data_IF_175622708539
#
_entry.id   IF_175622708539
#
_cell.length_a   1.000
_cell.length_b   1.000
_cell.length_c   1.000
_cell.angle_alpha   90.00
_cell.angle_beta   90.00
_cell.angle_gamma   90.00
#
_symmetry.space_group_name_H-M   'P 1'
#
loop_
_entity.id
_entity.type
_entity.pdbx_description
1 polymer ?
#
# COMPACT_ATOMS: atom_id res chain seq x y z
N UNK A 1 -1.69 -39.64 -25.03
CA UNK A 1 -1.74 -40.21 -23.12
C UNK A 1 0.13 -40.15 -23.53
N UNK A 2 0.62 -39.36 -23.10
CA UNK A 2 1.76 -39.49 -21.85
C UNK A 2 2.24 -38.66 -20.84
N UNK A 3 1.88 -39.72 -20.13
CA UNK A 3 1.59 -38.76 -18.57
C UNK A 3 3.53 -38.68 -18.06
N UNK A 4 4.05 -37.47 -18.02
CA UNK A 4 5.16 -37.53 -17.29
C UNK A 4 5.23 -37.08 -15.88
N UNK A 5 5.38 -38.38 -15.06
CA UNK A 5 5.31 -38.37 -13.43
C UNK A 5 6.29 -37.88 -12.56
N UNK A 6 5.96 -36.41 -12.28
CA UNK A 6 7.04 -35.53 -11.93
C UNK A 6 7.64 -36.67 -10.38
N UNK A 7 8.76 -36.77 -10.13
CA UNK A 7 9.46 -36.96 -8.62
C UNK A 7 8.77 -36.39 -7.36
N UNK A 8 8.41 -36.71 -6.72
CA UNK A 8 7.65 -36.18 -5.34
C UNK A 8 9.09 -36.01 -4.47
N UNK A 9 9.66 -34.97 -4.14
CA UNK A 9 11.07 -34.97 -3.44
C UNK A 9 9.36 -34.48 -1.61
N UNK A 10 9.67 -35.50 -0.64
CA UNK A 10 9.24 -35.70 0.60
C UNK A 10 8.92 -34.30 1.07
N UNK A 11 7.94 -33.66 1.16
CA UNK A 11 7.67 -32.22 1.80
C UNK A 11 6.90 -30.95 0.90
N UNK A 12 6.54 -31.48 -0.37
CA UNK A 12 6.55 -29.62 -0.79
C UNK A 12 4.72 -29.88 -0.04
N UNK A 13 4.84 -28.56 0.63
CA UNK A 13 3.61 -27.77 0.58
C UNK A 13 3.25 -27.28 -0.43
N UNK A 14 1.65 -28.00 -0.83
CA UNK A 14 1.06 -27.33 -2.00
C UNK A 14 0.52 -26.36 -1.73
N UNK A 15 1.21 -25.08 -2.63
CA UNK A 15 0.61 -23.94 -2.41
C UNK A 15 -0.70 -23.73 -3.15
N UNK A 16 -2.14 -23.03 -2.90
CA UNK A 16 -2.99 -22.97 -3.52
C UNK A 16 -3.29 -21.47 -3.91
N UNK A 17 -2.40 -21.26 -4.69
CA UNK A 17 -2.35 -20.39 -5.83
C UNK A 17 -3.92 -20.23 -6.88
N UNK A 18 -4.40 -18.56 -7.21
CA UNK A 18 -5.71 -18.71 -8.04
C UNK A 18 -5.44 -18.77 -9.25
N UNK A 19 -5.87 -18.52 -10.06
CA UNK A 19 -5.45 -18.44 -11.31
C UNK A 19 -4.80 -17.32 -12.29
N UNK A 20 -3.53 -17.69 -12.58
CA UNK A 20 -2.83 -15.86 -12.61
C UNK A 20 -2.18 -15.38 -11.69
N UNK A 21 -1.77 -16.08 -10.40
CA UNK A 21 -1.24 -15.88 -9.63
C UNK A 21 0.20 -16.41 -9.96
N UNK A 22 1.54 -16.11 -9.40
CA UNK A 22 2.86 -16.25 -10.07
C UNK A 22 3.66 -16.27 -8.53
N UNK A 23 4.35 -17.22 -7.99
CA UNK A 23 4.90 -17.54 -6.94
C UNK A 23 6.23 -17.22 -7.03
N UNK A 24 7.08 -16.05 -6.58
CA UNK A 24 8.34 -16.09 -6.68
C UNK A 24 9.70 -16.25 -5.59
N UNK A 25 10.43 -15.66 -5.25
CA UNK A 25 11.67 -15.39 -4.37
C UNK A 25 12.35 -14.06 -5.24
N UNK A 26 12.00 -12.53 -4.47
CA UNK A 26 12.25 -11.73 -5.03
C UNK A 26 13.40 -10.76 -3.97
N UNK A 27 14.40 -10.65 -4.07
CA UNK A 27 15.73 -10.39 -3.26
C UNK A 27 16.01 -10.95 -1.69
N UNK A 28 15.49 -12.36 -1.94
CA UNK A 28 15.51 -13.30 -0.88
C UNK A 28 14.46 -13.66 -0.20
N UNK A 29 13.57 -12.95 -0.15
CA UNK A 29 12.21 -13.09 0.37
C UNK A 29 11.39 -14.02 -0.68
N UNK A 30 10.12 -14.58 0.06
CA UNK A 30 8.65 -15.16 -1.05
C UNK A 30 7.91 -14.06 -1.22
N UNK A 31 7.29 -14.20 -2.71
CA UNK A 31 6.47 -13.06 -3.00
C UNK A 31 5.60 -13.58 -3.90
N UNK A 32 4.27 -13.53 -3.78
CA UNK A 32 3.26 -13.50 -4.76
C UNK A 32 2.40 -12.67 -5.16
N UNK A 33 2.34 -12.90 -6.70
CA UNK A 33 2.02 -11.55 -7.03
C UNK A 33 0.96 -12.26 -8.21
N UNK A 34 -0.14 -11.00 -8.41
CA UNK A 34 -1.05 -11.40 -9.76
C UNK A 34 -0.62 -10.47 -10.83
N UNK A 35 -0.40 -10.40 -12.08
CA UNK A 35 -0.85 -9.25 -13.20
C UNK A 35 -2.03 -9.40 -13.96
N UNK A 36 -2.61 -8.38 -14.22
CA UNK A 36 -3.66 -8.37 -15.21
C UNK A 36 -3.59 -7.39 -16.17
N UNK A 37 -3.34 -7.56 -17.16
CA UNK A 37 -3.09 -7.12 -18.00
C UNK A 37 -3.64 -5.63 -18.93
N UNK A 38 -3.41 -4.21 -19.12
CA UNK A 38 -4.37 -3.89 -19.49
C UNK A 38 -4.59 -3.35 -21.35
N UNK A 39 -4.55 -2.31 -21.86
CA UNK A 39 -4.65 -2.52 -23.53
C UNK A 39 -3.31 -1.78 -24.30
N UNK A 40 -2.51 -2.66 -23.15
CA UNK A 40 -0.58 -1.98 -23.66
C UNK A 40 -0.63 -0.68 -24.10
N UNK A 41 -1.25 0.26 -23.45
CA UNK A 41 -1.20 2.07 -23.99
C UNK A 41 -0.29 2.51 -23.41
N UNK A 42 1.16 2.67 -23.82
CA UNK A 42 2.29 3.04 -23.42
C UNK A 42 2.65 4.16 -22.82
N UNK A 43 1.07 4.80 -22.56
CA UNK A 43 0.83 6.31 -22.00
C UNK A 43 0.53 5.77 -20.74
N UNK A 44 0.37 4.63 -20.50
CA UNK A 44 -0.39 4.25 -18.86
C UNK A 44 0.76 3.59 -18.09
N UNK A 45 0.75 4.31 -17.30
CA UNK A 45 1.96 3.40 -16.06
C UNK A 45 0.90 2.21 -15.34
N UNK A 46 1.71 1.52 -14.88
CA UNK A 46 1.50 -0.34 -14.34
C UNK A 46 0.83 0.76 -13.36
N UNK A 47 -0.24 -0.17 -12.75
CA UNK A 47 -0.54 -0.10 -11.55
C UNK A 47 -0.70 -1.14 -10.25
N UNK A 48 -0.19 -0.77 -9.38
CA UNK A 48 0.75 -1.36 -8.19
C UNK A 48 -0.27 -1.26 -6.93
N UNK A 49 -0.85 -2.21 -5.85
CA UNK A 49 -1.37 -2.56 -5.56
C UNK A 49 -0.56 -3.27 -4.21
N UNK A 50 -0.77 -2.64 -3.01
CA UNK A 50 0.77 -3.06 -2.00
C UNK A 50 -0.29 -3.28 -0.68
N UNK A 51 -0.30 -4.62 -0.14
CA UNK A 51 -1.62 -5.02 0.84
C UNK A 51 -1.11 -4.29 2.83
N UNK A 52 -2.36 -4.08 2.94
CA UNK A 52 -1.86 -3.87 4.71
C UNK A 52 -1.58 -5.30 5.82
N UNK A 53 -1.12 -4.50 6.74
CA UNK A 53 -1.43 -5.93 7.90
C UNK A 53 -2.09 -6.66 7.88
N UNK A 54 -1.43 -7.92 7.87
CA UNK A 54 -2.07 -9.26 8.02
C UNK A 54 -2.98 -9.69 6.84
N UNK A 55 -2.76 -8.82 5.09
CA UNK A 55 -3.49 -9.61 4.13
C UNK A 55 -2.29 -9.52 2.92
N UNK A 56 -2.91 -10.29 2.23
CA UNK A 56 -2.07 -10.47 1.02
C UNK A 56 -2.58 -9.58 -0.08
N UNK A 57 -2.56 -9.66 -1.44
CA UNK A 57 -2.69 -9.05 -2.49
C UNK A 57 -4.20 -9.41 -3.12
N UNK A 58 -4.76 -10.28 -2.75
CA UNK A 58 -6.27 -10.71 -2.97
C UNK A 58 -7.29 -9.99 -2.96
N UNK A 59 -6.75 -9.31 -1.98
CA UNK A 59 -7.73 -8.13 -1.38
C UNK A 59 -8.26 -7.01 -2.48
N UNK A 60 -7.51 -7.02 -3.43
CA UNK A 60 -7.22 -6.26 -4.21
C UNK A 60 -7.91 -6.62 -5.82
N UNK A 61 -7.82 -7.90 -6.35
CA UNK A 61 -8.38 -8.47 -7.39
C UNK A 61 -9.12 -9.76 -7.34
N UNK A 62 -9.58 -9.85 -6.12
CA UNK A 62 -10.46 -11.29 -5.91
C UNK A 62 -9.70 -12.51 -5.88
N UNK A 63 -10.43 -13.73 -6.78
CA UNK A 63 -10.37 -14.81 -7.57
C UNK A 63 -10.45 -16.12 -6.47
N UNK A 64 -10.81 -15.94 -5.48
CA UNK A 64 -11.81 -17.50 -4.76
C UNK A 64 -13.00 -17.66 -5.31
N UNK A 65 -13.48 -19.11 -4.90
CA UNK A 65 -14.65 -19.78 -5.92
C UNK A 65 -16.11 -18.75 -5.64
N UNK A 66 -16.59 -18.02 -6.43
CA UNK A 66 -17.96 -17.45 -6.28
C UNK A 66 -17.61 -15.92 -6.18
N UNK A 67 -16.10 -15.52 -6.36
CA UNK A 67 -16.62 -13.82 -6.81
C UNK A 67 -16.62 -12.95 -7.69
N UNK A 68 -16.67 -12.45 -7.68
CA UNK A 68 -17.35 -11.09 -8.48
C UNK A 68 -16.30 -9.78 -8.99
N UNK A 69 -15.64 -10.15 -10.24
CA UNK A 69 -14.49 -9.10 -10.16
C UNK A 69 -14.75 -7.81 -10.14
N UNK A 70 -15.80 -7.29 -10.52
CA UNK A 70 -16.12 -5.47 -10.16
C UNK A 70 -16.39 -5.17 -8.71
N UNK A 71 -16.34 -6.60 -7.71
CA UNK A 71 -16.41 -6.15 -6.45
C UNK A 71 -14.79 -5.73 -5.87
N UNK A 72 -13.65 -5.83 -7.20
CA UNK A 72 -12.42 -5.56 -7.12
C UNK A 72 -11.68 -4.09 -7.66
N UNK A 73 -10.68 -3.76 -6.68
CA UNK A 73 -9.79 -2.78 -7.74
C UNK A 73 -9.91 -2.74 -8.73
N UNK A 74 -8.85 -4.24 -9.43
CA UNK A 74 -8.40 -4.78 -10.83
C UNK A 74 -9.40 -4.83 -11.22
N UNK A 75 -10.51 -5.03 -11.17
CA UNK A 75 -11.30 -5.04 -12.43
C UNK A 75 -11.97 -3.61 -13.29
N UNK A 76 -11.94 -2.63 -12.11
CA UNK A 76 -12.19 -1.25 -12.35
C UNK A 76 -10.45 -0.38 -13.20
N UNK A 77 -9.41 -0.81 -12.69
CA UNK A 77 -8.54 -0.38 -13.25
C UNK A 77 -8.17 -0.92 -15.25
N UNK A 78 -8.61 -2.13 -15.16
CA UNK A 78 -8.40 -2.96 -16.09
C UNK A 78 -9.64 -3.11 -17.36
N UNK A 79 -11.00 -2.10 -16.78
CA UNK A 79 -11.62 -1.76 -17.66
C UNK A 79 -11.33 -0.04 -18.15
N UNK A 80 -10.80 0.52 -17.65
CA UNK A 80 -9.77 1.57 -17.96
C UNK A 80 -8.43 1.53 -18.74
N UNK A 81 -8.32 0.28 -19.48
CA UNK A 81 -7.25 0.04 -19.90
C UNK A 81 -5.53 -0.10 -19.22
N UNK A 82 -5.56 0.18 -17.69
CA UNK A 82 -4.64 0.15 -16.77
C UNK A 82 -3.96 -1.22 -17.13
N UNK A 83 -2.52 -1.47 -16.64
CA UNK A 83 -2.45 -2.84 -16.44
C UNK A 83 -2.79 -2.80 -14.81
N UNK A 84 -2.76 -3.90 -14.12
CA UNK A 84 -3.01 -4.09 -12.75
C UNK A 84 -2.31 -5.23 -11.61
N UNK A 85 -1.23 -4.93 -10.83
CA UNK A 85 -0.36 -5.63 -10.08
C UNK A 85 -0.48 -5.49 -8.73
N UNK A 86 -1.50 -6.66 -8.60
CA UNK A 86 -1.51 -7.11 -6.82
C UNK A 86 -0.23 -8.07 -6.38
N UNK A 87 0.36 -7.26 -4.97
CA UNK A 87 1.30 -7.56 -4.80
C UNK A 87 1.39 -8.63 -3.55
N UNK A 88 1.66 -9.23 -2.75
CA UNK A 88 1.80 -10.24 -1.75
C UNK A 88 3.37 -10.54 -1.10
N UNK A 89 3.66 -9.63 0.33
CA UNK A 89 4.79 -9.92 1.00
C UNK A 89 4.54 -10.94 2.14
N UNK A 90 5.70 -11.81 1.94
CA UNK A 90 5.71 -12.74 3.27
C UNK A 90 4.72 -12.68 4.08
N UNK A 91 3.85 -13.69 4.00
CA UNK A 91 2.52 -13.65 4.84
C UNK A 91 2.61 -15.33 5.37
N UNK A 92 1.98 -15.88 6.74
CA UNK A 92 1.86 -17.11 7.22
C UNK A 92 0.35 -17.81 7.37
N UNK A 93 -0.13 -18.02 6.63
CA UNK A 93 -1.61 -18.25 6.41
C UNK A 93 -2.28 -19.83 6.09
N UNK A 94 -3.47 -19.28 6.92
CA UNK A 94 -3.83 -21.26 7.21
C UNK A 94 -3.64 -21.89 5.70
N UNK A 95 -4.12 -21.35 4.21
CA UNK A 95 -3.55 -21.75 2.93
C UNK A 95 -2.75 -20.93 2.49
N UNK A 96 -1.67 -21.52 2.61
CA UNK A 96 -0.38 -21.34 2.43
C UNK A 96 -0.15 -20.55 1.00
N UNK A 97 -0.19 -19.40 0.75
CA UNK A 97 0.41 -18.65 -0.61
C UNK A 97 1.75 -18.83 -1.18
N UNK A 98 2.66 -19.27 -0.04
CA UNK A 98 3.95 -18.99 -0.15
C UNK A 98 4.68 -19.72 1.13
N UNK A 99 6.01 -19.74 1.17
CA UNK A 99 6.37 -20.02 2.23
C UNK A 99 6.26 -19.43 3.64
N UNK A 100 6.61 -19.63 4.93
CA UNK A 100 6.39 -19.05 5.58
C UNK A 100 7.76 -18.66 6.34
N UNK A 101 8.61 -18.28 5.41
CA UNK A 101 10.66 -18.37 5.38
C UNK A 101 11.25 -17.31 5.60
N UNK A 102 9.82 -15.80 5.71
CA UNK A 102 10.92 -14.78 6.26
C UNK A 102 10.25 -13.77 7.36
N UNK A 103 10.65 -14.28 8.63
CA UNK A 103 9.98 -13.81 9.81
C UNK A 103 10.83 -12.66 9.98
N UNK A 104 11.71 -12.17 9.67
CA UNK A 104 12.54 -10.94 10.04
C UNK A 104 12.19 -10.43 9.04
N UNK A 105 11.00 -10.11 8.34
CA UNK A 105 11.28 -9.25 7.25
C UNK A 105 10.69 -7.64 7.52
N UNK A 106 11.47 -6.57 7.08
CA UNK A 106 11.45 -4.98 7.64
C UNK A 106 10.77 -4.55 6.49
N UNK A 107 10.67 -3.06 6.51
CA UNK A 107 10.11 -2.07 6.02
C UNK A 107 10.83 -1.59 4.55
N UNK A 108 11.90 -1.51 4.81
CA UNK A 108 13.44 -1.77 3.40
C UNK A 108 12.92 -3.15 2.99
N UNK A 109 13.07 -4.00 3.30
CA UNK A 109 13.03 -5.19 2.49
C UNK A 109 11.79 -5.63 1.92
N UNK A 110 10.19 -5.18 2.40
CA UNK A 110 9.51 -4.62 1.80
C UNK A 110 9.22 -3.57 0.76
N UNK A 111 9.86 -2.30 0.82
CA UNK A 111 10.39 -1.23 -0.57
C UNK A 111 10.35 -1.85 -1.65
N UNK A 112 12.29 -3.07 -1.00
CA UNK A 112 13.17 -3.56 -2.09
C UNK A 112 12.16 -4.65 -2.75
N UNK A 113 11.50 -5.50 -1.94
CA UNK A 113 10.96 -6.50 -2.93
C UNK A 113 9.42 -6.13 -3.99
N UNK A 114 8.63 -5.34 -3.37
CA UNK A 114 7.92 -4.61 -4.33
C UNK A 114 8.14 -3.75 -5.52
N UNK A 115 9.44 -2.88 -5.28
CA UNK A 115 9.96 -2.67 -6.31
C UNK A 115 10.42 -3.66 -7.53
N UNK A 116 11.20 -4.54 -6.86
CA UNK A 116 12.01 -5.78 -7.34
C UNK A 116 10.61 -6.71 -8.38
N UNK A 117 9.74 -6.56 -7.90
CA UNK A 117 8.32 -7.33 -8.37
C UNK A 117 7.56 -6.14 -10.04
N UNK A 118 7.76 -4.88 -9.26
CA UNK A 118 7.05 -3.83 -10.06
C UNK A 118 8.26 -4.25 -11.66
N UNK A 119 9.46 -4.66 -11.00
CA UNK A 119 10.24 -4.59 -12.20
C UNK A 119 10.00 -5.91 -13.19
N UNK A 120 9.94 -7.13 -12.32
CA UNK A 120 10.19 -8.03 -12.78
C UNK A 120 8.74 -8.18 -14.39
N UNK A 121 7.61 -7.87 -13.71
CA UNK A 121 6.34 -7.71 -14.11
C UNK A 121 6.37 -6.54 -15.83
N UNK A 122 7.04 -5.13 -15.18
CA UNK A 122 7.46 -4.46 -16.50
C UNK A 122 8.45 -5.13 -17.26
N UNK A 123 9.77 -5.36 -16.97
CA UNK A 123 10.31 -6.49 -17.75
C UNK A 123 9.41 -7.38 -18.76
N UNK A 124 8.63 -8.27 -17.90
CA UNK A 124 8.18 -9.45 -18.23
C UNK A 124 7.27 -9.34 -19.69
N UNK A 125 6.24 -8.33 -19.24
CA UNK A 125 4.75 -7.87 -20.27
C UNK A 125 5.82 -6.97 -21.06
N UNK A 126 6.78 -6.03 -21.22
CA UNK A 126 7.11 -5.22 -21.80
C UNK A 126 6.57 -3.56 -21.83
N UNK A 127 6.16 -3.41 -20.39
CA UNK A 127 5.49 -2.51 -20.01
C UNK A 127 6.52 -1.06 -20.14
N UNK A 128 5.95 0.12 -20.19
CA UNK A 128 6.55 1.49 -19.80
C UNK A 128 7.17 1.44 -18.65
N UNK A 129 8.83 2.16 -18.20
CA UNK A 129 9.62 2.38 -16.97
C UNK A 129 8.96 2.83 -16.03
N UNK A 130 7.58 3.15 -15.71
CA UNK A 130 6.35 4.40 -15.04
C UNK A 130 5.43 2.74 -13.81
N UNK A 131 4.83 3.93 -12.91
CA UNK A 131 4.15 3.39 -12.16
C UNK A 131 3.29 4.05 -11.21
N UNK A 132 2.07 3.69 -11.02
CA UNK A 132 1.30 4.34 -10.04
C UNK A 132 0.95 3.44 -8.82
N UNK A 133 1.75 3.26 -7.47
CA UNK A 133 1.31 2.73 -6.57
C UNK A 133 0.07 3.26 -5.56
N UNK A 134 -0.56 1.90 -5.37
CA UNK A 134 -1.65 2.07 -3.88
C UNK A 134 -1.46 1.44 -3.06
N UNK A 135 -0.77 2.11 -1.51
CA UNK A 135 -0.84 1.53 -0.99
C UNK A 135 -1.89 1.35 0.33
N UNK A 136 -2.34 0.52 0.82
CA UNK A 136 -3.70 0.61 1.76
C UNK A 136 -3.28 -0.18 3.09
N UNK A 137 -3.49 0.87 4.14
CA UNK A 137 -3.30 0.53 5.51
C UNK A 137 -1.88 0.42 5.97
N UNK A 138 -1.37 -0.85 6.42
CA UNK A 138 0.13 -0.65 6.84
C UNK A 138 1.27 -0.12 5.82
N UNK A 139 0.64 -0.63 4.36
CA UNK A 139 1.35 -0.39 3.09
C UNK A 139 1.91 1.02 2.94
N UNK A 140 0.97 2.16 3.64
CA UNK A 140 2.09 3.53 3.69
C UNK A 140 3.31 3.84 4.11
N UNK A 141 3.62 2.89 4.97
CA UNK A 141 5.42 2.44 5.20
C UNK A 141 6.43 2.88 4.58
N UNK A 142 5.89 2.25 3.05
CA UNK A 142 6.63 1.56 2.16
C UNK A 142 6.64 2.82 1.27
N UNK A 143 6.25 4.02 1.09
CA UNK A 143 6.65 5.26 0.68
C UNK A 143 7.68 5.66 0.26
N UNK A 144 8.86 5.45 0.90
CA UNK A 144 10.11 6.48 0.34
C UNK A 144 10.81 4.53 0.33
N UNK A 145 11.07 3.81 0.86
CA UNK A 145 11.48 2.23 0.60
C UNK A 145 11.63 1.87 -1.04
N UNK A 146 10.53 1.81 -1.71
CA UNK A 146 9.61 1.39 -2.61
C UNK A 146 9.89 2.29 -3.66
N UNK A 147 10.26 3.80 -3.65
CA UNK A 147 10.45 5.06 -4.64
C UNK A 147 11.67 4.91 -4.99
N UNK A 148 12.70 5.14 -3.85
CA UNK A 148 13.97 4.76 -4.01
C UNK A 148 14.13 3.75 -4.60
N UNK A 149 14.05 2.70 -4.47
CA UNK A 149 14.83 1.37 -5.36
C UNK A 149 13.78 1.41 -6.31
N UNK A 150 12.44 1.86 -6.44
CA UNK A 150 11.98 1.83 -8.07
C UNK A 150 12.86 2.48 -8.68
N UNK A 151 12.86 4.19 -8.58
CA UNK A 151 13.81 4.87 -9.37
C UNK A 151 15.58 4.17 -9.42
N UNK A 152 16.14 3.18 -7.97
CA UNK A 152 17.20 2.97 -8.68
C UNK A 152 17.19 1.63 -9.87
N UNK A 153 16.00 1.00 -9.89
CA UNK A 153 15.56 -0.02 -10.99
C UNK A 153 15.16 0.80 -12.41
N UNK A 154 15.54 2.47 -12.33
CA UNK A 154 15.17 3.25 -13.64
C UNK A 154 13.36 3.44 -13.98
N UNK A 155 12.49 2.93 -12.79
CA UNK A 155 11.43 3.21 -13.25
C UNK A 155 10.70 4.54 -12.24
N UNK A 156 9.92 5.13 -12.65
CA UNK A 156 9.34 6.46 -12.28
C UNK A 156 8.09 6.07 -11.68
N UNK A 157 7.77 6.46 -10.29
CA UNK A 157 6.75 6.36 -9.11
C UNK A 157 6.24 7.88 -9.82
N UNK A 158 5.44 7.35 -10.48
CA UNK A 158 4.30 9.14 -11.15
C UNK A 158 3.51 9.41 -10.06
N UNK A 159 2.97 8.20 -9.56
CA UNK A 159 2.01 8.77 -8.27
C UNK A 159 2.10 7.80 -7.02
N UNK A 160 2.19 8.14 -5.84
CA UNK A 160 1.63 6.83 -4.65
C UNK A 160 0.80 7.17 -4.13
N UNK A 161 -0.56 6.76 -3.89
CA UNK A 161 -1.97 6.59 -3.38
C UNK A 161 -1.77 5.97 -1.75
N UNK A 162 -2.47 6.95 -1.19
CA UNK A 162 -2.58 5.95 0.29
C UNK A 162 -4.17 5.80 0.29
N UNK A 163 -4.21 4.64 0.34
CA UNK A 163 -5.97 4.01 0.27
C UNK A 163 -5.75 3.83 1.70
N UNK A 164 -6.60 4.84 3.24
CA UNK A 164 -6.52 4.75 4.00
C UNK A 164 -4.80 3.98 4.50
N UNK A 165 -3.95 4.85 3.94
CA UNK A 165 -3.04 4.27 4.33
C UNK A 165 -2.06 4.92 5.90
N UNK A 166 -0.89 4.19 6.38
CA UNK A 166 -0.04 4.86 7.46
C UNK A 166 1.03 5.14 7.11
N UNK A 167 1.80 6.56 7.07
CA UNK A 167 2.94 6.41 6.62
C UNK A 167 3.88 5.97 7.82
N UNK A 168 5.21 5.80 7.75
CA UNK A 168 6.37 5.68 8.16
C UNK A 168 6.27 7.23 9.29
N UNK A 169 5.60 7.88 10.02
CA UNK A 169 5.86 8.46 11.06
C UNK A 169 5.57 8.27 12.30
N UNK A 170 6.49 8.92 13.27
CA UNK A 170 6.31 8.22 14.78
C UNK A 170 4.80 8.54 15.31
N UNK A 171 4.40 7.81 16.66
CA UNK A 171 3.38 8.25 17.12
C UNK A 171 2.34 8.08 16.42
N UNK A 172 2.30 8.00 14.81
CA UNK A 172 0.85 7.25 14.51
C UNK A 172 -0.21 5.89 15.48
N UNK A 173 0.76 5.19 15.57
CA UNK A 173 0.72 3.98 16.35
C UNK A 173 0.38 3.56 17.81
N UNK A 174 -0.09 2.78 18.25
CA UNK A 174 0.03 3.05 19.80
C UNK A 174 1.20 1.95 19.99
N UNK A 175 2.04 1.97 20.95
CA UNK A 175 2.86 0.92 21.06
C UNK A 175 1.75 -0.41 22.31
N UNK A 176 2.08 -1.67 21.63
CA UNK A 176 1.71 -3.20 22.15
C UNK A 176 2.69 -3.96 22.72
N UNK A 177 2.11 -3.82 24.19
CA UNK A 177 3.05 -4.88 24.93
C UNK A 177 3.04 -5.95 24.71
N UNK A 178 4.78 -6.85 24.99
CA UNK A 178 5.18 -7.79 24.25
C UNK A 178 4.39 -8.93 24.61
N UNK A 179 3.57 -9.04 25.75
CA UNK A 179 2.58 -10.41 26.36
C UNK A 179 1.57 -10.02 25.41
N UNK A 180 1.10 -9.36 24.56
CA UNK A 180 -0.11 -9.46 23.68
C UNK A 180 0.33 -9.43 22.23
N UNK A 181 1.63 -10.23 22.36
CA UNK A 181 1.75 -11.05 20.78
C UNK A 181 2.02 -12.20 20.55
N UNK A 182 1.11 -12.63 19.67
CA UNK A 182 1.64 -14.27 19.56
C UNK A 182 2.33 -14.31 18.34
N UNK A 183 3.69 -15.27 18.48
CA UNK A 183 4.25 -15.44 17.33
C UNK A 183 3.82 -16.92 16.84
N UNK A 184 3.47 -17.22 15.83
CA UNK A 184 3.23 -18.37 14.74
C UNK A 184 4.26 -19.44 14.90
N UNK A 185 4.56 -20.59 14.70
CA UNK A 185 5.65 -21.68 14.69
C UNK A 185 6.34 -20.99 14.09
N UNK A 186 6.30 -20.75 12.86
CA UNK A 186 7.19 -19.96 12.05
C UNK A 186 7.44 -18.25 12.35
N UNK A 187 7.41 -17.64 13.43
CA UNK A 187 7.79 -16.47 13.83
C UNK A 187 7.26 -15.77 13.46
N UNK A 188 6.14 -15.30 12.67
CA UNK A 188 5.08 -14.40 12.14
C UNK A 188 4.25 -13.76 13.63
N UNK A 189 4.02 -12.78 13.73
CA UNK A 189 2.90 -12.12 14.35
C UNK A 189 1.52 -12.17 14.02
N UNK A 190 0.71 -13.20 15.17
CA UNK A 190 -0.51 -13.02 14.98
C UNK A 190 -1.71 -12.42 15.89
N UNK A 191 -2.45 -11.92 15.30
CA UNK A 191 -3.36 -11.31 15.82
C UNK A 191 -4.54 -10.92 16.00
N UNK A 192 -5.18 -12.51 16.64
CA UNK A 192 -6.89 -12.34 16.22
C UNK A 192 -7.90 -11.68 16.66
N UNK A 193 -7.47 -10.62 17.56
CA UNK A 193 -8.63 -9.39 17.37
C UNK A 193 -8.34 -8.28 16.62
N UNK A 194 -7.61 -8.48 15.46
CA UNK A 194 -7.59 -7.41 14.35
C UNK A 194 -8.34 -8.69 13.53
N UNK A 195 -8.30 -9.71 13.30
CA UNK A 195 -9.45 -10.52 12.42
C UNK A 195 -10.91 -10.15 13.06
N UNK A 196 -11.22 -10.09 14.17
CA UNK A 196 -12.34 -9.92 14.05
C UNK A 196 -13.14 -8.52 13.99
N UNK A 197 -12.29 -7.46 14.30
CA UNK A 197 -12.10 -5.66 13.62
C UNK A 197 -12.40 -6.01 12.16
N UNK A 198 -11.32 -6.52 11.22
CA UNK A 198 -11.79 -6.43 9.85
C UNK A 198 -13.02 -7.84 9.46
N UNK A 199 -13.26 -7.86 9.89
CA UNK A 199 -14.63 -8.87 10.00
C UNK A 199 -15.67 -7.91 10.07
N UNK A 200 -16.00 -7.28 11.43
CA UNK A 200 -17.11 -6.05 11.47
C UNK A 200 -17.20 -4.92 10.25
N UNK A 201 -16.01 -4.24 10.11
CA UNK A 201 -15.47 -3.54 8.79
C UNK A 201 -15.90 -4.23 7.36
N UNK A 202 -15.84 -5.19 6.85
CA UNK A 202 -16.30 -6.14 5.90
C UNK A 202 -18.13 -6.41 5.94
N UNK A 203 -18.76 -6.24 7.39
CA UNK A 203 -19.81 -6.18 7.53
C UNK A 203 -20.17 -4.97 7.13
N UNK A 204 -19.99 -3.68 7.64
CA UNK A 204 -20.24 -2.66 7.45
C UNK A 204 -20.25 -2.11 6.13
N UNK A 205 -18.90 -2.69 5.41
CA UNK A 205 -19.11 -2.09 3.87
C UNK A 205 -19.97 -2.64 3.00
N UNK A 206 -20.50 -3.95 3.66
CA UNK A 206 -21.65 -4.43 2.83
C UNK A 206 -22.80 -3.81 2.77
N UNK A 207 -22.94 -3.48 4.07
CA UNK A 207 -24.03 -2.42 4.59
C UNK A 207 -23.65 -1.13 3.65
N UNK A 208 -23.13 -0.65 3.25
CA UNK A 208 -22.87 0.89 2.78
C UNK A 208 -23.18 0.87 1.17
N UNK A 209 -22.51 -0.72 0.63
CA UNK A 209 -22.65 -1.14 -0.07
C UNK A 209 -24.26 -1.82 -0.86
N UNK A 210 -24.78 -1.90 0.03
CA UNK A 210 -26.86 -2.07 -0.12
C UNK A 210 -27.13 -3.05 -0.64
N UNK A 211 -25.90 -4.13 -0.06
CA UNK A 211 -25.97 -5.73 -0.88
C UNK A 211 -27.44 -6.42 -0.10
N UNK A 212 -28.44 -6.89 -0.53
CA UNK A 212 -29.17 -8.06 -0.31
C UNK A 212 -29.10 -8.94 0.36
N UNK A 213 -30.27 -9.26 1.35
CA UNK A 213 -29.72 -10.56 2.24
C UNK A 213 -29.50 -11.43 2.28
N UNK A 214 -28.09 -12.12 2.47
CA UNK A 214 -27.82 -13.39 1.84
C UNK A 214 -26.39 -13.40 1.08
N UNK A 215 -26.19 -12.29 1.27
CA UNK A 215 -25.09 -12.12 -0.52
C UNK A 215 -24.06 -10.94 0.27
N UNK A 216 -22.67 -11.84 0.04
CA UNK A 216 -21.91 -11.38 0.68
C UNK A 216 -20.61 -11.06 -0.50
N UNK A 217 -19.68 -10.29 -0.41
CA UNK A 217 -18.62 -10.12 -1.43
C UNK A 217 -17.47 -10.68 -0.72
N UNK A 218 -17.12 -11.15 0.51
CA UNK A 218 -16.25 -12.03 0.62
C UNK A 218 -16.69 -13.01 2.24
N UNK A 219 -17.47 -14.07 2.18
CA UNK A 219 -17.58 -15.11 2.91
C UNK A 219 -16.70 -14.77 4.34
N UNK A 220 -16.85 -14.33 5.40
CA UNK A 220 -16.17 -14.87 6.89
C UNK A 220 -15.42 -15.88 6.46
N UNK A 221 -15.41 -17.08 6.22
CA UNK A 221 -14.49 -18.35 6.37
C UNK A 221 -13.85 -18.64 4.80
N UNK A 222 -13.82 -17.93 4.20
CA UNK A 222 -12.90 -17.23 2.37
C UNK A 222 -11.50 -16.71 3.19
N UNK A 223 -12.54 -15.03 3.72
CA UNK A 223 -11.59 -14.48 3.97
C UNK A 223 -10.57 -15.04 5.13
N UNK A 224 -10.64 -15.84 6.23
CA UNK A 224 -10.30 -15.77 6.74
C UNK A 224 -9.15 -16.49 6.69
N UNK A 225 -9.39 -17.56 5.80
CA UNK A 225 -8.42 -18.76 4.91
C UNK A 225 -7.41 -18.02 3.98
N UNK A 226 -8.02 -17.22 2.69
CA UNK A 226 -7.77 -16.96 1.38
C UNK A 226 -7.00 -15.72 1.94
N UNK A 227 -7.74 -14.54 2.93
CA UNK A 227 -7.14 -13.12 2.56
C UNK A 227 -6.23 -12.74 3.90
N UNK A 228 -6.51 -13.41 4.89
CA UNK A 228 -6.12 -13.13 5.89
C UNK A 228 -4.48 -13.71 6.46
N UNK A 229 -3.79 -13.59 7.32
CA UNK A 229 -2.38 -14.02 8.08
C UNK A 229 -1.86 -13.35 8.81
N UNK A 230 -0.96 -14.21 9.64
CA UNK A 230 -0.10 -13.44 10.35
C UNK A 230 1.38 -12.74 9.83
N UNK A 231 1.45 -12.01 10.03
CA UNK A 231 2.62 -10.64 9.36
C UNK A 231 3.88 -10.57 10.21
N UNK A 232 5.46 -10.24 9.36
CA UNK A 232 6.38 -10.20 10.41
C UNK A 232 6.58 -9.33 10.86
N UNK A 233 6.95 -9.37 11.88
CA UNK A 233 6.83 -8.41 13.21
C UNK A 233 7.75 -7.04 12.88
N UNK A 234 8.32 -6.77 11.71
CA UNK A 234 9.19 -6.05 11.42
C UNK A 234 8.79 -4.90 10.29
N UNK A 235 7.36 -5.07 10.10
CA UNK A 235 7.26 -4.04 9.16
C UNK A 235 6.03 -4.02 10.13
N UNK A 236 5.22 -4.01 10.99
CA UNK A 236 4.28 -3.72 12.32
C UNK A 236 4.67 -2.39 12.83
N UNK A 237 6.23 -2.58 12.80
CA UNK A 237 6.89 -1.82 14.20
C UNK A 237 6.29 -1.30 15.31
N UNK A 238 5.54 -2.05 16.16
CA UNK A 238 5.33 -2.13 17.22
C UNK A 238 6.60 -2.07 18.42
N UNK A 239 7.47 -1.44 17.67
CA UNK A 239 8.98 -1.43 18.51
C UNK A 239 9.36 -2.64 18.42
N UNK A 240 9.16 -3.74 18.18
CA UNK A 240 9.48 -5.17 18.07
C UNK A 240 10.70 -5.61 16.58
N UNK A 241 11.50 -6.40 17.02
CA UNK A 241 11.97 -6.73 15.81
C UNK A 241 11.91 -8.39 16.40
N UNK A 242 12.14 -9.46 14.81
CA UNK A 242 12.55 -10.92 15.01
C UNK A 242 13.59 -11.21 15.06
N UNK A 243 14.11 -12.08 15.95
CA UNK A 243 15.71 -12.49 16.21
C UNK A 243 16.18 -13.64 15.58
N UNK A 244 16.78 -13.57 14.86
CA UNK A 244 17.09 -15.19 14.18
C UNK A 244 17.87 -15.81 14.31
N UNK A 245 18.67 -15.74 15.75
CA UNK A 245 19.43 -16.51 16.69
C UNK A 245 18.48 -17.03 17.35
N UNK A 246 17.21 -16.02 17.86
CA UNK A 246 16.84 -16.74 19.46
C UNK A 246 15.31 -17.41 19.22
N UNK A 247 14.77 -17.07 17.55
CA UNK A 247 13.75 -16.91 17.13
C UNK A 247 12.27 -16.42 17.95
N UNK A 248 13.21 -15.29 18.67
CA UNK A 248 12.15 -14.51 19.63
C UNK A 248 11.82 -13.23 18.52
N UNK A 249 10.75 -12.55 19.45
CA UNK A 249 10.28 -11.38 18.86
C UNK A 249 11.35 -10.55 20.09
N UNK A 250 11.81 -9.29 19.87
CA UNK A 250 12.89 -8.61 20.30
C UNK A 250 12.59 -7.00 20.37
N UNK A 251 12.90 -6.43 21.41
CA UNK A 251 12.86 -5.10 21.63
C UNK A 251 13.87 -3.99 20.92
N UNK A 252 12.97 -3.34 19.93
CA UNK A 252 13.92 -2.50 19.09
C UNK A 252 14.87 -1.18 19.79
N UNK A 253 16.22 -1.98 19.73
CA UNK A 253 16.91 -1.01 20.91
C UNK A 253 17.48 0.49 20.39
N UNK A 254 16.99 0.96 18.72
CA UNK A 254 16.81 2.63 18.48
C UNK A 254 15.05 2.73 18.49
N UNK A 255 14.52 3.73 19.29
CA UNK A 255 13.65 3.62 19.43
C UNK A 255 12.98 4.89 17.94
N UNK A 256 13.66 5.14 17.28
CA UNK A 256 13.94 5.68 15.73
C UNK A 256 13.89 4.78 14.80
N UNK A 257 14.17 4.25 14.90
CA UNK A 257 14.02 2.62 13.97
C UNK A 257 13.11 2.53 12.97
N UNK A 258 11.79 3.03 13.40
CA UNK A 258 10.75 3.34 12.24
C UNK A 258 10.89 4.63 11.22
N UNK A 259 11.76 5.89 11.88
CA UNK A 259 12.16 6.78 11.21
C UNK A 259 13.29 6.48 10.02
N UNK A 260 14.12 5.41 10.53
CA UNK A 260 15.23 5.17 9.67
C UNK A 260 14.69 4.03 8.80
N UNK A 261 13.94 3.37 9.14
CA UNK A 261 13.59 1.98 7.63
C UNK A 261 12.43 2.45 7.07
N UNK A 262 11.66 3.53 7.15
CA UNK A 262 10.56 4.32 6.51
C UNK A 262 11.21 5.32 5.81
N UNK A 263 11.95 6.17 6.45
CA UNK A 263 12.72 7.08 5.68
C UNK A 263 11.73 8.40 5.21
N UNK A 264 10.31 8.04 5.74
CA UNK A 264 9.40 9.44 5.24
C UNK A 264 9.40 10.98 5.81
N UNK A 265 10.63 10.81 6.88
CA UNK A 265 11.30 12.54 6.56
C UNK A 265 12.12 12.72 5.55
N UNK A 266 12.39 12.11 4.78
CA UNK A 266 13.49 12.41 3.57
C UNK A 266 13.00 12.70 2.62
N UNK A 267 11.83 14.07 2.19
CA UNK A 267 11.08 14.53 1.35
C UNK A 267 11.64 14.64 0.26
N UNK A 268 12.81 15.02 0.13
CA UNK A 268 12.89 15.06 -1.42
C UNK A 268 13.11 13.90 -2.03
N UNK A 269 13.16 12.80 -1.56
CA UNK A 269 13.01 11.21 -1.64
C UNK A 269 11.57 10.72 -2.24
N UNK A 270 10.67 11.48 -2.06
CA UNK A 270 9.45 11.24 -1.74
C UNK A 270 8.65 11.29 -3.04
N UNK A 271 8.41 10.15 -3.76
CA UNK A 271 7.03 10.78 -5.19
C UNK A 271 6.24 11.52 -4.93
N UNK A 272 5.39 12.10 -6.04
CA UNK A 272 3.66 12.77 -6.41
C UNK A 272 2.87 11.75 -5.53
N UNK A 273 1.95 12.38 -4.26
CA UNK A 273 1.65 11.80 -3.54
C UNK A 273 -0.03 12.47 -3.29
N UNK A 274 -1.26 11.22 -3.70
CA UNK A 274 -2.90 11.50 -3.43
C UNK A 274 -2.94 10.65 -1.71
N UNK A 275 -3.92 10.69 -1.20
CA UNK A 275 -4.65 10.32 -0.05
C UNK A 275 -5.93 9.88 -0.38
N UNK A 276 -6.82 8.53 -0.48
CA UNK A 276 -8.07 8.66 -0.20
C UNK A 276 -8.32 7.91 1.10
N UNK A 277 -9.05 8.60 1.84
CA UNK A 277 -9.79 8.29 3.20
C UNK A 277 -11.00 7.96 3.67
N UNK A 278 -11.08 6.58 4.40
CA UNK A 278 -12.62 6.59 4.66
C UNK A 278 -13.71 7.83 5.70
N UNK A 279 -14.54 7.63 5.74
CA UNK A 279 -16.00 8.71 6.31
C UNK A 279 -16.38 7.66 7.46
N UNK A 280 -15.92 6.36 7.69
CA UNK A 280 -16.63 5.58 8.67
C UNK A 280 -15.79 5.44 10.59
N UNK A 281 -16.49 5.57 11.38
CA UNK A 281 -16.00 5.17 12.85
C UNK A 281 -15.28 4.22 12.65
N UNK A 282 -15.89 3.51 12.28
CA UNK A 282 -15.00 1.65 12.51
C UNK A 282 -13.42 2.25 12.07
N UNK A 283 -12.75 2.53 11.29
CA UNK A 283 -11.51 3.31 11.07
C UNK A 283 -11.19 4.47 11.64
N UNK A 284 -11.59 5.00 12.51
CA UNK A 284 -11.35 5.98 13.52
C UNK A 284 -10.20 6.93 13.71
N UNK A 285 -8.96 6.02 13.01
CA UNK A 285 -7.82 6.86 13.27
C UNK A 285 -7.39 7.78 11.32
N UNK A 286 -7.99 6.41 10.54
CA UNK A 286 -7.33 7.53 9.31
C UNK A 286 -8.89 8.33 8.72
N UNK A 287 -9.97 7.77 9.21
CA UNK A 287 -11.16 8.94 8.82
C UNK A 287 -10.95 10.00 10.17
N UNK A 288 -10.31 10.26 10.91
CA UNK A 288 -9.67 11.77 11.18
C UNK A 288 -8.86 12.17 10.68
N UNK A 289 -7.40 11.66 10.54
CA UNK A 289 -6.23 12.06 10.49
C UNK A 289 -5.39 11.57 8.97
N UNK A 290 -5.93 11.08 8.06
CA UNK A 290 -5.14 10.66 7.10
C UNK A 290 -5.71 12.28 6.38
N UNK A 291 -6.28 12.84 6.12
CA UNK A 291 -6.03 14.02 5.19
C UNK A 291 -5.03 14.88 5.75
N UNK A 292 -4.96 15.09 6.88
CA UNK A 292 -4.29 16.08 7.45
C UNK A 292 -2.36 15.50 7.70
N UNK A 293 -2.14 13.77 7.77
CA UNK A 293 -1.08 13.85 7.71
C UNK A 293 -0.54 13.03 6.29
N UNK A 294 -1.61 13.00 5.38
CA UNK A 294 -0.72 13.02 4.30
C UNK A 294 -0.60 14.50 3.75
N UNK A 295 -1.36 15.40 3.86
CA UNK A 295 -1.24 16.90 3.09
C UNK A 295 -0.02 16.72 4.03
N UNK A 296 0.64 17.06 5.50
CA UNK A 296 1.87 17.14 5.44
C UNK A 296 2.89 16.81 5.16
N UNK A 297 2.58 15.60 4.45
CA UNK A 297 4.12 14.99 3.52
C UNK A 297 3.89 15.13 2.58
N UNK A 298 2.64 15.61 1.67
CA UNK A 298 3.14 16.56 0.64
C UNK A 298 3.42 18.22 0.56
N UNK A 299 2.71 18.56 1.47
CA UNK A 299 3.57 20.12 1.60
C UNK A 299 5.27 19.99 1.90
N UNK A 300 5.24 18.98 2.93
CA UNK A 300 6.86 19.11 3.18
C UNK A 300 7.92 18.24 1.68
N UNK A 301 7.40 17.68 1.28
CA UNK A 301 7.72 17.56 -0.09
C UNK A 301 7.81 18.84 -1.14
N UNK A 302 6.28 19.74 -0.91
CA UNK A 302 6.65 20.50 -2.25
C UNK A 302 7.95 21.15 -1.65
N UNK A 303 8.14 21.79 -0.21
CA UNK A 303 8.63 23.00 0.02
C UNK A 303 10.49 21.96 -0.07
N UNK A 304 10.81 20.49 0.13
CA UNK A 304 11.73 19.74 -0.39
C UNK A 304 12.34 20.37 -2.04
N UNK A 305 11.41 19.97 -2.84
CA UNK A 305 11.44 20.85 -4.66
C UNK A 305 11.39 22.20 -4.57
N UNK A 306 10.80 22.93 -3.99
CA UNK A 306 11.25 24.01 -4.19
C UNK A 306 12.28 24.69 -3.74
N UNK A 307 13.02 24.06 -2.43
CA UNK A 307 14.02 24.34 -1.86
C UNK A 307 15.68 24.41 -3.25
N UNK A 308 15.04 23.32 -3.86
CA UNK A 308 16.24 22.85 -4.88
C UNK A 308 15.94 23.59 -6.45
N UNK A 309 15.22 24.46 -6.97
CA UNK A 309 13.99 24.88 -8.02
C UNK A 309 14.70 26.62 -7.39
N UNK A 310 15.79 27.09 -8.72
CA UNK A 310 16.21 27.93 -8.49
C UNK A 310 14.96 29.51 -8.94
N UNK A 311 14.15 29.15 -9.74
CA UNK A 311 13.30 29.80 -10.19
C UNK A 311 12.27 30.35 -8.88
N UNK A 312 12.03 29.28 -7.82
CA UNK A 312 11.92 29.56 -6.64
C UNK A 312 11.85 30.28 -6.03
N UNK A 313 13.57 29.74 -5.20
CA UNK A 313 14.73 30.74 -4.98
C UNK A 313 14.48 31.90 -4.92
N UNK A 314 14.56 32.62 -6.26
CA UNK A 314 14.47 34.13 -7.16
C UNK A 314 12.89 34.77 -6.69
N UNK A 315 11.77 33.89 -5.80
CA UNK A 315 10.83 34.53 -5.19
C UNK A 315 11.02 35.03 -4.03
N UNK A 316 11.70 34.56 -3.14
CA UNK A 316 11.89 34.92 -1.74
C UNK A 316 13.31 36.22 -1.47
N UNK A 317 14.10 36.13 -2.59
CA UNK A 317 14.76 37.34 -2.78
C UNK A 317 14.18 38.29 -3.12
N UNK A 318 14.32 39.37 -2.52
CA UNK A 318 14.24 41.45 -2.41
C UNK A 318 15.64 41.14 -2.87
N UNK A 319 15.97 41.82 -4.36
CA UNK A 319 17.20 43.12 -4.58
C UNK A 319 16.54 44.32 -4.70
N UNK A 320 17.56 45.10 -3.78
CA UNK A 320 17.55 46.52 -4.12
C UNK A 320 16.97 47.14 -5.47
N UNK A 321 17.67 46.58 -6.74
CA UNK A 321 17.30 47.27 -7.89
C UNK A 321 16.19 46.91 -8.30
N UNK A 322 15.23 46.47 -8.35
CA UNK A 322 13.95 45.35 -8.59
C UNK A 322 12.87 47.00 -8.81
N UNK A 323 12.53 47.13 -10.19
CA UNK A 323 11.47 48.14 -10.14
C UNK A 323 10.16 47.75 -9.74
N UNK A 324 9.44 48.66 -9.01
CA UNK A 324 7.95 48.52 -8.44
C UNK A 324 7.12 47.32 -9.25
N UNK A 325 6.87 47.13 -10.56
CA UNK A 325 6.04 46.29 -11.78
C UNK A 325 7.24 44.95 -11.05
N UNK A 326 7.91 45.00 -11.54
CA UNK A 326 8.83 43.84 -10.86
C UNK A 326 8.41 42.90 -9.84
N UNK A 327 8.51 43.54 -8.82
CA UNK A 327 8.30 43.54 -7.43
C UNK A 327 6.68 42.92 -7.98
N UNK A 328 6.10 43.28 -8.21
CA UNK A 328 4.36 43.03 -8.14
C UNK A 328 4.33 41.74 -8.87
N UNK A 329 4.62 41.76 -10.00
CA UNK A 329 5.00 40.60 -10.68
C UNK A 329 5.45 38.82 -10.22
N UNK A 330 6.47 39.48 -9.11
CA UNK A 330 6.85 38.27 -8.15
C UNK A 330 6.04 37.83 -6.98
N UNK A 331 5.89 39.28 -6.58
CA UNK A 331 4.33 39.01 -5.33
C UNK A 331 3.12 38.15 -6.09
N UNK A 332 2.86 38.30 -6.67
CA UNK A 332 2.20 37.76 -7.40
C UNK A 332 2.14 36.33 -7.56
N UNK A 333 2.94 35.42 -8.31
CA UNK A 333 3.74 34.41 -8.46
C UNK A 333 3.92 34.01 -6.75
N UNK A 334 4.49 34.40 -6.35
CA UNK A 334 4.88 33.60 -4.94
C UNK A 334 2.99 33.72 -3.89
N UNK A 335 2.56 34.43 -4.53
CA UNK A 335 0.81 34.16 -3.70
C UNK A 335 0.00 33.13 -4.68
N UNK A 336 0.19 32.88 -6.38
CA UNK A 336 -0.38 32.18 -7.01
C UNK A 336 0.34 30.34 -5.89
N UNK A 337 1.91 30.15 -5.71
CA UNK A 337 2.45 29.21 -5.56
C UNK A 337 2.01 29.08 -3.86
N UNK A 338 1.79 29.89 -3.12
CA UNK A 338 0.79 29.52 -1.80
C UNK A 338 -0.48 29.26 -1.78
N UNK A 339 -1.51 30.07 -2.76
CA UNK A 339 -2.20 29.15 -2.92
C UNK A 339 -2.36 27.84 -3.26
N UNK A 340 -1.81 27.31 -4.20
CA UNK A 340 -1.02 25.81 -4.46
C UNK A 340 -0.90 25.30 -3.32
N UNK A 341 0.09 25.30 -2.76
CA UNK A 341 0.55 24.81 -1.18
C UNK A 341 -0.40 24.87 -0.38
N UNK A 342 -1.26 25.99 -0.11
CA UNK A 342 -1.91 26.07 0.97
C UNK A 342 -3.43 24.99 0.73
N UNK A 343 -3.83 24.64 -0.88
CA UNK A 343 -4.59 23.87 -1.01
C UNK A 343 -4.95 22.53 -1.33
N UNK A 344 -3.18 21.86 -0.91
CA UNK A 344 -2.64 20.67 -1.22
C UNK A 344 -3.62 19.77 -0.73
N UNK A 345 -4.12 20.15 0.89
CA UNK A 345 -5.46 18.98 1.27
C UNK A 345 -6.84 19.24 0.74
N UNK A 346 -7.47 19.94 -0.24
CA UNK A 346 -8.50 19.98 -1.17
C UNK A 346 -8.01 19.11 -2.63
N UNK A 347 -7.02 19.26 -3.04
CA UNK A 347 -6.45 19.07 -4.02
C UNK A 347 -5.94 17.54 -4.30
N UNK A 348 -5.36 17.42 -3.37
CA UNK A 348 -4.66 15.84 -3.62
C UNK A 348 -5.61 14.84 -2.39
N UNK A 349 -6.43 14.93 -1.84
CA UNK A 349 -6.96 14.00 -0.79
C UNK A 349 -8.44 13.82 -1.25
N UNK A 350 -8.98 13.06 -1.32
CA UNK A 350 -10.82 12.69 -0.95
C UNK A 350 -10.89 12.25 0.00
N UNK A 351 -12.12 11.88 0.62
CA UNK A 351 -12.96 11.15 1.31
C UNK A 351 -13.92 10.19 0.48
N UNK A 352 -14.18 8.96 0.71
CA UNK A 352 -15.02 8.28 0.48
C UNK A 352 -16.00 7.68 1.68
N UNK A 353 -16.93 7.53 1.06
CA UNK A 353 -18.16 6.65 2.03
C UNK A 353 -17.96 4.99 2.08
N UNK A 354 -16.95 4.72 3.11
CA UNK A 354 -16.72 3.64 3.64
C UNK A 354 -15.74 3.44 4.68
N UNK A 355 -14.98 1.88 5.04
CA UNK A 355 -14.49 2.05 6.18
C UNK A 355 -13.25 1.79 5.36
N UNK A 356 -12.22 0.75 6.56
CA UNK A 356 -10.71 0.67 6.01
C UNK A 356 -10.93 -0.33 4.53
N UNK A 357 -12.27 -0.71 4.00
CA UNK A 357 -12.20 -1.39 3.26
C UNK A 357 -13.02 -0.85 1.94
N UNK A 358 -13.11 0.46 1.82
CA UNK A 358 -14.13 1.41 1.25
C UNK A 358 -13.54 0.86 -0.48
N UNK A 359 -12.65 0.28 -0.73
CA UNK A 359 -11.94 -0.20 -2.31
C UNK A 359 -12.62 -1.38 -2.71
N UNK A 360 -13.49 -2.29 -1.76
CA UNK A 360 -14.36 -3.48 -2.14
C UNK A 360 -15.63 -3.24 -1.96
N UNK A 361 -15.72 -4.27 -3.17
CA UNK A 361 -17.34 -4.33 -3.04
C UNK A 361 -17.66 -3.62 -4.13
N UNK A 362 -18.78 -3.42 -4.88
CA UNK A 362 -19.36 -2.57 -5.75
C UNK A 362 -20.90 -1.84 -5.33
N UNK A 363 -21.30 -0.98 -5.27
CA UNK A 363 -22.14 0.13 -4.64
C UNK A 363 -23.25 -0.60 -5.14
N UNK A 364 -24.24 -1.63 -5.48
CA UNK A 364 -25.61 -2.20 -5.94
C UNK A 364 -26.47 -0.85 -6.35
N UNK A 365 -26.58 -0.36 -7.22
CA UNK A 365 -27.55 0.57 -7.53
C UNK A 365 -27.72 1.84 -6.82
N UNK A 366 -28.40 2.98 -6.08
CA UNK A 366 -28.56 4.00 -5.80
C UNK A 366 -30.11 3.91 -7.00
N UNK A 367 -31.30 3.04 -6.29
CA UNK A 367 -32.08 3.91 -6.69
C UNK A 367 -32.52 5.47 -7.18
N UNK A 368 -32.75 6.08 -7.99
CA UNK A 368 -32.21 7.42 -8.45
C UNK A 368 -32.71 8.65 -7.17
N UNK A 369 -31.56 8.75 -6.81
CA UNK A 369 -31.87 10.52 -6.25
C UNK A 369 -32.27 11.24 -6.65
N UNK A 370 -33.34 11.37 -6.99
CA UNK A 370 -33.97 13.03 -7.70
C UNK A 370 -33.09 14.10 -7.20
#
# INVERSE_FOLDING_TARGET
MMSTLGITNSGETSFKLYEGEQQNVIVGHPVVYKYIAGDNDPSKPLVAFVPGMAHNGRISYGGHEGYRSEEFLAHWFHEHGYGFLGISYPLDAELPLMSATSPAFTIPDWGVQTAGTIKAVIEENHLPQSVVILAWSMAGKVLQPVTVEARRLGIDVQLFISLAATPSLPGLLPTVSKERLNPTGSGYLSLPFLKQLFLQQIDEQEKINHFTEGRRFIEPAIYEKEYFGATPIGITRFGLLFDNETKEFVEEKDKWQLLEDGQAHNYGSLPTMAAIYPTSGLDFRHSITDKATWSYLMIQRAMAMFSEDDRVKQLSQVKDDLSADKLAARRSSFQHLQRIVLGIPELMTADIIGNHFFFVARVEQRGQLK
#
